data_IF_762535480873
#
_entry.id   IF_762535480873
#
_cell.length_a   1.000
_cell.length_b   1.000
_cell.length_c   1.000
_cell.angle_alpha   90.00
_cell.angle_beta   90.00
_cell.angle_gamma   90.00
#
_symmetry.space_group_name_H-M   'P 1'
#
loop_
_entity.id
_entity.type
_entity.pdbx_description
1 polymer ?
#
# COMPACT_ATOMS: atom_id res chain seq x y z
N UNK A 1 1.39 -1.20 -20.04
CA UNK A 1 1.11 -2.20 -18.89
C UNK A 1 2.16 -1.35 -17.72
N UNK A 2 1.76 -1.38 -16.53
CA UNK A 2 2.69 -1.08 -15.74
C UNK A 2 2.48 -1.76 -14.65
N UNK A 3 4.15 -1.22 -13.32
CA UNK A 3 4.27 -2.18 -11.98
C UNK A 3 3.88 -0.99 -10.85
N UNK A 4 3.29 -1.45 -9.88
CA UNK A 4 3.47 -0.41 -8.59
C UNK A 4 4.12 -0.69 -7.50
N UNK A 5 4.71 0.55 -6.97
CA UNK A 5 5.65 -0.10 -5.61
C UNK A 5 5.63 1.35 -4.73
N UNK A 6 5.21 0.98 -3.27
CA UNK A 6 4.53 1.91 -2.49
C UNK A 6 6.51 1.26 -1.31
N UNK A 7 6.59 2.12 -1.11
CA UNK A 7 8.08 2.35 0.31
C UNK A 7 7.87 3.13 1.54
N UNK A 8 7.27 2.48 2.54
CA UNK A 8 7.58 3.03 4.00
C UNK A 8 6.04 4.15 3.75
N UNK A 9 5.14 3.59 3.27
CA UNK A 9 3.91 4.53 2.79
C UNK A 9 3.40 4.56 4.21
N UNK A 10 3.25 6.58 4.65
CA UNK A 10 2.50 6.70 5.48
C UNK A 10 1.07 7.39 5.51
N UNK A 11 -0.23 7.15 6.28
CA UNK A 11 -0.81 8.29 6.00
C UNK A 11 -1.66 8.63 7.09
N UNK A 12 -1.50 9.63 7.43
CA UNK A 12 -1.98 9.75 9.19
C UNK A 12 -3.24 11.22 9.06
N UNK A 13 -4.31 11.00 9.51
CA UNK A 13 -5.01 11.93 10.00
C UNK A 13 -5.18 12.84 11.15
N UNK A 14 -4.80 13.64 11.24
CA UNK A 14 -3.99 14.42 12.71
C UNK A 14 -3.44 13.31 13.24
N UNK A 15 -4.09 12.65 14.68
CA UNK A 15 -3.43 11.86 15.20
C UNK A 15 -3.60 10.50 15.08
N UNK A 16 -4.00 10.24 14.36
CA UNK A 16 -4.33 8.79 13.74
C UNK A 16 -3.71 8.52 12.80
N UNK A 17 -2.83 7.19 12.79
CA UNK A 17 -2.31 6.55 11.64
C UNK A 17 -2.90 5.49 11.20
N UNK A 18 -3.18 5.69 10.02
CA UNK A 18 -4.90 5.09 8.81
C UNK A 18 -3.64 3.84 8.02
N UNK A 19 -2.69 4.39 7.41
CA UNK A 19 -1.77 3.70 7.15
C UNK A 19 -0.02 3.60 7.98
N UNK A 20 0.97 2.82 8.53
CA UNK A 20 1.67 2.82 9.15
C UNK A 20 2.68 2.07 8.04
N UNK A 21 3.90 2.82 8.05
CA UNK A 21 4.84 2.17 7.13
C UNK A 21 4.71 0.94 6.28
N UNK A 22 3.69 1.16 5.28
CA UNK A 22 3.90 -0.02 4.57
C UNK A 22 4.72 -0.03 3.08
N UNK A 23 5.31 -0.86 3.28
CA UNK A 23 5.95 -1.50 1.40
C UNK A 23 5.31 -2.14 0.71
N UNK A 24 5.21 -1.84 -0.62
CA UNK A 24 4.34 -3.25 -1.26
C UNK A 24 4.46 -3.20 -2.71
N UNK A 25 4.84 -4.12 -3.00
CA UNK A 25 5.54 -3.98 -4.87
C UNK A 25 4.17 -5.07 -5.68
N UNK A 26 3.60 -4.32 -6.54
CA UNK A 26 2.66 -5.34 -7.54
C UNK A 26 3.15 -5.40 -8.61
N UNK A 27 3.41 -6.59 -9.44
CA UNK A 27 4.42 -6.74 -10.81
C UNK A 27 3.36 -6.21 -11.82
N UNK A 28 3.72 -6.02 -12.60
CA UNK A 28 2.59 -6.05 -13.89
C UNK A 28 1.98 -7.54 -14.24
N UNK A 29 0.67 -7.14 -14.79
CA UNK A 29 -0.01 -8.10 -14.86
C UNK A 29 -0.54 -9.11 -13.69
N UNK A 30 -0.28 -8.79 -12.37
CA UNK A 30 -0.27 -9.04 -10.99
C UNK A 30 -1.57 -9.21 -10.14
N UNK A 31 -2.51 -9.93 -10.08
CA UNK A 31 -4.14 -9.90 -9.84
C UNK A 31 -3.69 -10.32 -8.13
N UNK A 32 -3.76 -8.56 -7.52
CA UNK A 32 -4.08 -8.36 -5.73
C UNK A 32 -5.06 -8.09 -5.58
N UNK A 33 -5.28 -9.05 -4.11
CA UNK A 33 -6.87 -8.08 -2.89
C UNK A 33 -6.14 -7.88 -1.91
N UNK A 34 -6.22 -6.41 -1.33
CA UNK A 34 -6.38 -5.79 -0.20
C UNK A 34 -7.69 -6.46 0.35
N UNK A 35 -7.28 -7.44 1.69
CA UNK A 35 -8.61 -7.85 2.68
C UNK A 35 -7.78 -7.62 4.22
N UNK A 36 -8.38 -6.83 4.75
CA UNK A 36 -9.19 -6.12 6.22
C UNK A 36 -10.15 -7.37 6.58
N UNK A 37 -10.31 -6.97 7.94
CA UNK A 37 -11.58 -7.18 8.75
C UNK A 37 -12.69 -6.17 8.21
#
# INVERSE_FOLDING_TARGET
MVSVRLENLVKRFGKVTAVDHISLAIKNGEFVVLLGP
#
